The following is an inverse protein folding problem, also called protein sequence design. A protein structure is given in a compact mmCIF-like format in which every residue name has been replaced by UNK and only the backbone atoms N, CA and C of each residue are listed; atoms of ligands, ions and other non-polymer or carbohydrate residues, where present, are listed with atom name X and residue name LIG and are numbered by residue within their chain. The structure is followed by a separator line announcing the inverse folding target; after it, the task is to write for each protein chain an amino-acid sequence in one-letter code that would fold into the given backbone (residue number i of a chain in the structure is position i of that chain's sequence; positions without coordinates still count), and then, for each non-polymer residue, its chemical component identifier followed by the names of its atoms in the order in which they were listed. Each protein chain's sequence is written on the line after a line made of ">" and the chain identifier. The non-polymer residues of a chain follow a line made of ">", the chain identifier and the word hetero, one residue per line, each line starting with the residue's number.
data_IF_424741565774
#
_entry.id   IF_424741565774
#
_cell.length_a   1.000
_cell.length_b   1.000
_cell.length_c   1.000
_cell.angle_alpha   90.00
_cell.angle_beta   90.00
_cell.angle_gamma   90.00
#
_symmetry.space_group_name_H-M   'P 1'
#
loop_
_entity.id
_entity.type
_entity.pdbx_description
1 polymer ?
#
# COMPACT_ATOMS: atom_id res chain seq x y z
N UNK A 1 7.79 -28.54 7.64
CA UNK A 1 8.66 -28.40 6.93
C UNK A 1 8.84 -26.89 7.56
N UNK A 2 10.15 -26.43 7.55
CA UNK A 2 10.08 -25.02 7.73
C UNK A 2 10.97 -24.48 7.04
N UNK A 3 9.38 -23.39 6.09
CA UNK A 3 10.09 -22.38 4.99
C UNK A 3 9.93 -21.19 5.30
N UNK A 4 11.70 -20.79 5.07
CA UNK A 4 11.64 -19.02 5.29
C UNK A 4 11.05 -18.27 3.89
N UNK A 5 10.79 -17.46 3.77
CA UNK A 5 10.38 -16.27 3.18
C UNK A 5 11.04 -15.08 2.96
N UNK A 6 11.50 -14.50 1.62
CA UNK A 6 11.56 -13.47 1.36
C UNK A 6 10.82 -12.48 0.82
N UNK A 7 10.97 -11.18 1.39
CA UNK A 7 10.22 -10.14 0.43
C UNK A 7 11.00 -9.14 -0.04
N UNK A 8 10.89 -9.14 -1.51
CA UNK A 8 11.58 -8.30 -2.30
C UNK A 8 11.04 -6.62 -3.08
N UNK A 9 11.30 -5.77 -3.55
CA UNK A 9 11.46 -5.01 -4.37
C UNK A 9 10.54 -5.63 -5.71
N UNK A 10 10.23 -4.39 -6.45
CA UNK A 10 9.28 -4.98 -7.62
C UNK A 10 10.46 -4.85 -8.80
N UNK A 11 10.36 -6.61 -9.34
CA UNK A 11 11.81 -6.37 -10.42
C UNK A 11 11.30 -5.46 -11.34
N UNK A 12 12.24 -5.12 -12.08
CA UNK A 12 12.66 -3.62 -13.11
C UNK A 12 13.46 -4.12 -14.52
N UNK A 13 12.93 -3.62 -15.40
CA UNK A 13 13.80 -4.00 -16.76
C UNK A 13 15.14 -3.15 -16.52
N UNK A 14 16.51 -3.90 -16.49
CA UNK A 14 17.89 -3.03 -16.87
C UNK A 14 17.81 -1.88 -17.44
N UNK A 15 17.92 -0.66 -17.68
CA UNK A 15 18.09 0.73 -17.66
C UNK A 15 16.62 1.26 -17.64
N UNK A 16 15.67 1.12 -16.84
CA UNK A 16 14.14 1.35 -16.95
C UNK A 16 14.45 2.21 -15.78
N UNK A 17 13.21 3.05 -15.83
CA UNK A 17 12.41 3.94 -14.53
C UNK A 17 11.96 2.65 -13.39
N UNK A 18 12.32 2.82 -11.99
CA UNK A 18 12.13 1.99 -11.10
C UNK A 18 10.82 2.97 -11.00
N UNK A 19 9.03 2.37 -11.41
CA UNK A 19 7.82 2.76 -10.56
C UNK A 19 7.56 1.50 -10.41
N UNK A 20 6.67 2.08 -8.84
CA UNK A 20 5.81 1.38 -8.11
C UNK A 20 4.37 1.93 -8.40
N UNK A 21 3.32 0.96 -8.72
CA UNK A 21 1.89 1.52 -8.32
C UNK A 21 1.41 1.36 -6.90
N UNK A 22 1.21 3.14 -6.54
CA UNK A 22 0.32 2.80 -4.98
C UNK A 22 -1.21 2.85 -5.07
N UNK A 23 -1.37 1.36 -4.65
CA UNK A 23 -3.17 1.57 -4.41
C UNK A 23 -3.10 1.20 -2.88
N UNK A 24 -4.27 1.08 -2.60
CA UNK A 24 -4.91 0.96 -1.08
C UNK A 24 -6.58 1.20 -1.50
N UNK A 25 -6.95 0.66 -0.18
CA UNK A 25 -8.76 1.39 0.39
C UNK A 25 -8.75 2.72 0.70
N UNK A 26 -9.64 3.75 0.57
CA UNK A 26 -10.31 4.56 1.08
C UNK A 26 -11.44 4.33 1.73
N UNK A 27 -11.51 5.38 3.35
CA UNK A 27 -12.63 4.91 3.64
C UNK A 27 -13.45 6.27 3.11
N UNK A 28 -15.07 6.06 3.32
CA UNK A 28 -15.58 6.86 3.14
C UNK A 28 -16.94 6.84 4.02
N UNK A 29 -17.41 8.54 4.38
CA UNK A 29 -18.72 8.27 5.74
C UNK A 29 -19.78 8.47 4.56
N UNK A 30 -20.70 7.95 4.15
CA UNK A 30 -22.45 8.06 3.49
C UNK A 30 -23.33 9.24 4.10
N UNK A 31 -24.13 9.40 3.19
CA UNK A 31 -25.15 10.43 4.08
C UNK A 31 -25.48 10.11 4.95
N UNK A 32 -25.97 10.38 6.48
CA UNK A 32 -26.62 10.00 7.13
C UNK A 32 -27.35 10.88 8.22
N UNK A 33 -27.22 10.46 9.60
CA UNK A 33 -27.50 12.09 10.29
C UNK A 33 -26.19 12.60 10.92
N UNK A 34 -26.37 13.88 11.48
CA UNK A 34 -25.31 14.53 11.66
C UNK A 34 -24.40 13.81 12.96
N UNK A 35 -25.14 13.49 13.93
CA UNK A 35 -24.36 12.62 14.59
C UNK A 35 -24.00 11.47 14.29
N UNK A 36 -24.31 10.97 13.59
CA UNK A 36 -23.76 9.16 12.73
C UNK A 36 -22.27 10.07 12.44
N UNK A 37 -22.40 11.01 11.10
CA UNK A 37 -21.58 11.63 10.28
C UNK A 37 -20.07 12.41 11.36
N UNK A 38 -20.60 12.83 12.62
CA UNK A 38 -19.95 13.47 13.29
C UNK A 38 -19.18 12.27 13.89
N UNK A 39 -19.73 11.13 14.49
CA UNK A 39 -19.22 9.78 15.60
C UNK A 39 -18.13 9.03 14.59
N UNK A 40 -18.69 9.01 12.95
CA UNK A 40 -18.07 8.12 11.86
C UNK A 40 -16.40 9.00 11.47
N UNK A 41 -16.13 10.47 11.45
CA UNK A 41 -15.41 10.97 11.51
C UNK A 41 -14.27 11.21 12.82
N UNK A 42 -15.22 11.12 14.12
CA UNK A 42 -14.20 11.10 14.86
C UNK A 42 -13.50 9.32 15.29
N UNK A 43 -14.05 8.31 14.93
CA UNK A 43 -13.12 6.97 14.52
C UNK A 43 -12.73 7.57 13.57
N UNK A 44 -12.68 7.62 12.13
CA UNK A 44 -11.63 7.88 11.12
C UNK A 44 -10.50 8.60 11.86
N UNK A 45 -10.29 9.63 12.76
CA UNK A 45 -9.50 10.78 13.21
C UNK A 45 -8.62 9.55 14.12
N UNK A 46 -9.51 8.88 15.01
CA UNK A 46 -8.79 8.05 15.59
C UNK A 46 -7.80 7.20 15.06
N UNK A 47 -8.58 6.52 14.41
CA UNK A 47 -7.94 5.19 13.76
C UNK A 47 -6.45 5.21 12.84
N UNK A 48 -6.72 6.51 12.26
CA UNK A 48 -5.65 7.42 11.15
C UNK A 48 -4.19 7.70 12.35
N UNK A 49 -4.51 8.21 14.01
CA UNK A 49 -3.45 8.70 14.38
C UNK A 49 -2.36 7.31 14.24
N UNK A 50 -1.10 7.79 14.51
CA UNK A 50 0.17 6.91 14.68
C UNK A 50 0.08 5.73 15.35
N UNK A 51 -0.26 5.98 16.67
CA UNK A 51 -0.38 4.98 17.82
C UNK A 51 -1.39 3.70 17.18
N UNK A 52 -2.83 4.11 16.82
CA UNK A 52 -3.37 2.94 16.28
C UNK A 52 -3.18 2.47 14.90
N UNK A 53 -2.50 3.54 14.11
CA UNK A 53 -2.23 2.94 12.66
C UNK A 53 -1.07 1.76 12.63
N UNK A 54 0.29 1.88 13.53
CA UNK A 54 0.87 1.24 13.62
C UNK A 54 0.85 -0.31 14.13
N UNK A 55 -0.02 -0.23 14.86
CA UNK A 55 -0.56 -1.39 15.88
C UNK A 55 -1.83 -1.96 14.12
N UNK A 56 -2.24 -1.74 13.79
CA UNK A 56 -2.74 -2.00 12.64
C UNK A 56 -2.03 -2.41 11.38
N UNK A 57 -1.25 -1.88 11.07
CA UNK A 57 -0.21 -2.55 10.65
C UNK A 57 0.54 -3.55 10.98
N UNK A 58 1.64 -3.64 11.98
CA UNK A 58 2.29 -4.86 12.44
C UNK A 58 1.09 -5.73 12.42
N UNK A 59 -0.43 -5.98 12.30
CA UNK A 59 -0.92 -7.32 12.41
C UNK A 59 -1.42 -7.56 11.32
N UNK A 60 -1.36 -6.48 9.65
CA UNK A 60 -2.22 -6.71 8.59
C UNK A 60 -1.56 -6.51 7.11
N UNK A 61 0.05 -6.34 7.62
CA UNK A 61 0.92 -5.68 6.23
C UNK A 61 0.43 -4.67 5.24
N UNK A 62 -0.40 -4.18 5.69
CA UNK A 62 -0.32 -2.53 5.38
C UNK A 62 1.01 -1.73 5.47
N UNK A 63 0.43 -0.44 5.15
CA UNK A 63 1.87 0.60 5.09
C UNK A 63 1.10 1.83 5.80
N UNK A 64 2.05 2.44 6.30
CA UNK A 64 1.46 3.54 7.16
C UNK A 64 0.59 4.69 6.21
N UNK A 65 -0.06 4.80 7.02
CA UNK A 65 -1.02 5.98 5.65
C UNK A 65 -0.94 7.47 6.23
N UNK A 66 -0.06 7.81 7.11
CA UNK A 66 0.32 9.07 7.56
C UNK A 66 1.55 9.30 7.27
N UNK A 67 1.46 10.63 7.10
CA UNK A 67 3.87 11.02 6.61
C UNK A 67 3.99 10.84 8.03
N UNK A 68 3.95 11.50 9.56
CA UNK A 68 5.08 10.86 10.95
C UNK A 68 4.36 9.41 11.12
N UNK A 69 3.83 8.49 10.69
CA UNK A 69 4.26 7.29 10.98
C UNK A 69 4.81 6.50 9.68
N UNK A 70 4.84 7.13 8.76
CA UNK A 70 5.77 6.71 7.84
C UNK A 70 6.98 7.21 7.81
N UNK A 71 7.22 8.26 8.47
CA UNK A 71 8.92 8.57 8.73
C UNK A 71 9.20 7.83 9.90
N UNK A 72 8.17 7.81 10.59
CA UNK A 72 9.06 6.94 12.20
C UNK A 72 8.89 5.55 11.11
N UNK A 73 8.82 4.85 10.79
CA UNK A 73 8.96 3.56 9.76
C UNK A 73 9.98 3.40 9.23
N UNK A 74 10.28 5.13 8.28
CA UNK A 74 12.07 5.07 7.51
C UNK A 74 13.28 5.30 8.85
N UNK A 75 13.29 5.98 9.94
CA UNK A 75 13.96 6.17 10.47
C UNK A 75 13.70 5.55 12.00
N UNK A 76 13.04 3.93 11.43
CA UNK A 76 12.94 2.70 12.67
C UNK A 76 12.91 3.15 13.94
N UNK A 77 11.87 4.36 14.16
CA UNK A 77 11.54 5.45 15.45
C UNK A 77 10.08 4.62 15.75
N UNK A 78 10.10 3.26 16.08
CA UNK A 78 8.99 2.70 16.18
C UNK A 78 9.04 1.12 16.76
N UNK A 79 8.10 0.49 17.43
CA UNK A 79 8.13 -0.87 18.18
C UNK A 79 8.31 -1.77 17.10
N UNK A 80 9.15 -2.67 17.10
CA UNK A 80 9.26 -3.76 15.88
C UNK A 80 7.89 -4.30 15.72
N UNK A 81 7.10 -4.67 14.79
CA UNK A 81 6.20 -5.92 14.63
C UNK A 81 7.12 -7.41 15.19
N UNK A 82 6.10 -8.21 16.08
CA UNK A 82 6.92 -8.78 16.72
C UNK A 82 6.89 -10.36 15.31
N UNK A 83 6.06 -9.96 13.86
CA UNK A 83 5.75 -11.53 13.07
C UNK A 83 6.95 -11.01 11.87
N UNK A 84 7.90 -11.41 11.95
CA UNK A 84 9.36 -11.00 11.07
C UNK A 84 8.82 -11.00 9.34
N UNK A 85 7.64 -11.73 9.26
CA UNK A 85 7.49 -10.99 7.71
C UNK A 85 6.94 -9.82 7.04
N UNK A 86 6.10 -9.20 8.54
CA UNK A 86 5.84 -7.86 8.58
C UNK A 86 7.19 -6.72 8.64
N UNK A 87 8.14 -7.44 9.59
CA UNK A 87 9.43 -6.60 9.49
C UNK A 87 10.00 -6.67 8.07
N UNK A 88 10.21 -7.90 7.54
CA UNK A 88 11.20 -8.04 5.98
C UNK A 88 9.63 -6.63 4.97
N UNK A 89 8.56 -7.08 5.48
CA UNK A 89 7.82 -5.42 4.68
C UNK A 89 8.13 -4.44 4.21
N UNK A 90 7.75 -4.17 6.05
CA UNK A 90 8.21 -2.53 6.15
C UNK A 90 9.50 -2.43 5.75
N UNK A 91 10.67 -3.29 5.72
CA UNK A 91 12.21 -2.52 4.90
C UNK A 91 12.12 -2.98 3.60
N UNK A 92 11.59 -3.80 2.72
CA UNK A 92 10.84 -3.52 1.32
C UNK A 92 9.98 -2.26 0.95
N UNK A 93 9.17 -2.17 2.12
CA UNK A 93 8.47 -0.72 1.82
C UNK A 93 9.18 0.52 1.19
N UNK A 94 10.14 0.92 3.00
CA UNK A 94 11.05 1.46 3.21
C UNK A 94 11.75 2.07 1.60
N UNK A 95 12.66 0.28 1.06
CA UNK A 95 13.27 0.86 0.45
C UNK A 95 12.56 0.93 -1.18
N UNK A 96 11.69 0.67 -1.29
CA UNK A 96 10.66 0.90 -2.75
C UNK A 96 10.74 2.46 -2.14
N UNK A 97 9.87 2.84 -1.08
CA UNK A 97 10.00 4.51 -1.65
C UNK A 97 10.78 5.17 -1.18
N UNK A 98 12.32 4.97 -1.25
CA UNK A 98 13.24 5.35 -1.59
C UNK A 98 13.73 5.62 -2.59
N UNK A 99 13.90 4.31 -3.23
CA UNK A 99 14.03 3.98 -4.56
C UNK A 99 13.23 4.47 -6.13
N UNK A 100 11.87 4.24 -5.57
CA UNK A 100 10.94 4.22 -7.22
C UNK A 100 10.18 5.19 -6.84
N UNK A 101 9.82 5.88 -8.24
CA UNK A 101 8.69 6.64 -8.23
C UNK A 101 7.29 5.82 -8.20
N UNK A 102 6.39 6.50 -7.30
CA UNK A 102 5.48 5.76 -7.23
C UNK A 102 4.46 6.56 -8.50
N UNK A 103 3.32 5.64 -8.98
CA UNK A 103 2.43 5.63 -10.08
C UNK A 103 0.73 5.56 -9.01
N UNK A 104 0.40 7.15 -8.94
CA UNK A 104 -0.77 6.54 -8.82
C UNK A 104 -1.78 6.58 -9.33
N UNK A 105 -2.53 6.00 -9.66
CA UNK A 105 -3.60 5.60 -10.81
C UNK A 105 -4.61 6.65 -11.03
N UNK A 106 -4.99 7.57 -12.36
CA UNK A 106 -6.04 8.47 -12.36
C UNK A 106 -7.55 7.62 -11.83
N UNK A 107 -8.35 8.68 -11.42
CA UNK A 107 -9.78 7.85 -11.26
C UNK A 107 -10.22 8.57 -12.56
N UNK A 108 -11.14 7.49 -13.10
CA UNK A 108 -12.37 7.88 -14.02
C UNK A 108 -12.91 6.52 -14.56
N UNK A 109 -14.28 6.74 -15.04
CA UNK A 109 -15.19 5.60 -14.91
C UNK A 109 -14.17 4.49 -16.29
N UNK A 110 -13.24 4.61 -16.96
CA UNK A 110 -13.21 3.71 -17.92
C UNK A 110 -11.67 3.43 -17.30
N UNK A 111 -11.11 3.40 -16.74
CA UNK A 111 -9.77 3.53 -15.97
C UNK A 111 -9.89 1.34 -16.01
N UNK A 112 -10.76 0.83 -15.29
CA UNK A 112 -11.10 -0.65 -15.35
C UNK A 112 -11.01 -1.10 -16.36
N UNK A 113 -12.03 -0.65 -17.22
CA UNK A 113 -11.99 -1.65 -18.76
C UNK A 113 -10.86 -1.03 -19.31
N UNK A 114 -10.27 -0.31 -19.67
CA UNK A 114 -9.05 -0.01 -20.20
C UNK A 114 -8.00 -1.12 -20.24
N UNK A 115 -7.32 -1.00 -18.94
CA UNK A 115 -6.70 -2.02 -18.13
C UNK A 115 -6.84 -3.52 -18.80
N UNK A 116 -7.94 -3.92 -18.07
CA UNK A 116 -8.55 -5.12 -18.69
C UNK A 116 -8.55 -5.63 -20.28
N UNK A 117 -8.86 -5.08 -20.61
CA UNK A 117 -8.40 -4.53 -22.69
C UNK A 117 -7.10 -4.96 -22.95
N UNK A 118 -6.65 -4.00 -22.16
CA UNK A 118 -4.67 -3.64 -22.01
C UNK A 118 -4.09 -5.02 -21.94
N UNK A 119 -4.35 -5.18 -20.61
CA UNK A 119 -4.35 -6.77 -20.02
C UNK A 119 -4.47 -8.52 -20.90
N UNK A 120 -5.67 -8.38 -21.85
CA UNK A 120 -5.99 -8.89 -22.31
C UNK A 120 -4.83 -9.17 -23.72
N UNK A 121 -4.74 -7.85 -24.39
CA UNK A 121 -3.82 -7.64 -25.56
C UNK A 121 -2.58 -8.13 -25.25
N UNK A 122 -2.08 -8.05 -24.34
CA UNK A 122 -0.84 -8.33 -24.09
C UNK A 122 -0.12 -9.66 -23.41
N UNK A 123 -1.51 -10.75 -22.59
CA UNK A 123 -1.61 -11.73 -22.81
C UNK A 123 -1.49 -12.53 -23.94
N UNK A 124 -2.33 -12.03 -24.82
CA UNK A 124 -2.75 -13.05 -26.08
C UNK A 124 -1.28 -12.77 -27.06
N UNK A 125 -1.08 -11.19 -26.83
CA UNK A 125 0.50 -11.34 -27.81
C UNK A 125 2.00 -12.02 -27.03
N UNK A 126 2.09 -12.54 -26.17
CA UNK A 126 2.47 -13.23 -25.74
C UNK A 126 2.16 -15.01 -26.08
N UNK A 127 1.02 -15.48 -25.83
CA UNK A 127 0.96 -16.97 -26.36
C UNK A 127 0.62 -17.12 -27.39
N UNK A 128 0.93 -16.16 -28.64
CA UNK A 128 0.83 -16.55 -30.06
C UNK A 128 2.19 -16.84 -30.76
N UNK A 129 3.31 -16.75 -29.97
CA UNK A 129 4.25 -17.77 -30.28
C UNK A 129 4.75 -18.48 -29.70
#
# INVERSE_FOLDING_TARGET
>A
EAVEYSILPYPVFEGSKKVAIQRGNGMIVTASSEQKEYAAALFLKWFTKMEHNMQFISQTGYLPVTNGAFEAVMNRNYTPPADENIRKLLDTAVQMHKEYNFYIPPVFDDFDSMGKTWQGEFYNSISSE
#
